data_IF_632203214682
#
_entry.id   IF_632203214682
#
_cell.length_a   1.000
_cell.length_b   1.000
_cell.length_c   1.000
_cell.angle_alpha   90.00
_cell.angle_beta   90.00
_cell.angle_gamma   90.00
#
_symmetry.space_group_name_H-M   'P 1'
#
loop_
_entity.id
_entity.type
_entity.pdbx_description
1 polymer ?
#
# COMPACT_ATOMS: atom_id res chain seq x y z
N UNK A 1 7.64 21.88 5.48
CA UNK A 1 6.70 21.68 4.83
C UNK A 1 7.15 19.95 5.22
N UNK A 2 6.16 18.81 5.23
CA UNK A 2 6.35 17.76 5.68
C UNK A 2 6.24 17.41 3.90
N UNK A 3 7.20 16.40 3.56
CA UNK A 3 7.23 15.86 1.71
C UNK A 3 7.26 14.51 2.38
N UNK A 4 6.56 13.70 1.80
CA UNK A 4 6.38 12.15 1.23
C UNK A 4 6.40 11.88 0.11
N UNK A 5 7.17 10.94 -0.22
CA UNK A 5 7.47 9.84 -1.68
C UNK A 5 6.81 8.64 -1.28
N UNK A 6 5.96 8.47 -3.02
CA UNK A 6 5.99 7.08 -2.92
C UNK A 6 6.79 6.40 -3.24
N UNK A 7 7.05 4.90 -2.54
CA UNK A 7 8.00 3.75 -3.06
C UNK A 7 7.36 3.03 -4.70
N UNK A 8 7.99 2.70 -5.35
CA UNK A 8 8.11 1.80 -6.26
C UNK A 8 7.25 0.39 -5.92
N UNK A 9 6.17 -0.13 -6.52
CA UNK A 9 5.67 -1.07 -6.37
C UNK A 9 5.00 -2.04 -7.02
N UNK A 10 4.95 -1.55 -8.01
CA UNK A 10 4.80 -2.39 -9.21
C UNK A 10 3.60 -2.02 -9.95
N UNK A 11 2.38 -1.31 -8.90
CA UNK A 11 0.92 -0.61 -9.15
C UNK A 11 0.63 0.09 -10.22
N UNK A 12 2.01 1.15 -10.32
CA UNK A 12 1.82 2.18 -11.51
C UNK A 12 2.43 1.45 -12.60
N UNK A 13 2.84 0.35 -12.86
CA UNK A 13 3.90 -0.41 -13.47
C UNK A 13 5.06 0.24 -13.57
N UNK A 14 5.71 0.74 -12.29
CA UNK A 14 7.15 1.54 -11.92
C UNK A 14 7.88 0.26 -11.80
N UNK A 15 7.63 -0.71 -11.79
CA UNK A 15 8.40 -1.99 -11.91
C UNK A 15 8.68 -2.58 -13.38
N UNK A 16 8.20 -2.09 -14.19
CA UNK A 16 8.12 -2.79 -15.72
C UNK A 16 9.72 -2.43 -16.19
N UNK A 17 10.04 -3.74 -16.85
CA UNK A 17 11.19 -3.76 -17.69
C UNK A 17 12.65 -3.69 -16.76
N UNK A 18 12.15 -4.03 -15.61
CA UNK A 18 13.60 -4.23 -14.19
C UNK A 18 13.23 -5.96 -14.25
N UNK A 19 14.14 -6.53 -14.21
CA UNK A 19 14.09 -7.98 -14.18
C UNK A 19 13.33 -8.63 -12.75
N UNK A 20 13.37 -9.32 -12.42
CA UNK A 20 12.46 -9.78 -11.59
C UNK A 20 13.32 -9.57 -10.11
N UNK A 21 14.31 -10.85 -10.33
CA UNK A 21 15.19 -10.51 -9.15
C UNK A 21 16.30 -9.74 -8.75
N UNK A 22 15.76 -8.52 -9.16
CA UNK A 22 16.23 -6.92 -9.44
C UNK A 22 15.17 -6.11 -8.73
N UNK A 23 14.38 -6.26 -9.28
CA UNK A 23 13.53 -4.90 -8.53
C UNK A 23 12.97 -5.17 -6.58
N UNK A 24 13.49 -6.01 -5.87
CA UNK A 24 13.08 -5.58 -4.53
C UNK A 24 14.36 -4.78 -3.90
N UNK A 25 15.97 -5.18 -4.95
CA UNK A 25 16.90 -4.20 -4.90
C UNK A 25 16.48 -2.82 -4.82
N UNK A 26 16.16 -2.30 -6.21
CA UNK A 26 15.55 -1.32 -6.99
C UNK A 26 14.87 -0.86 -5.80
N UNK A 27 13.72 -1.17 -4.92
CA UNK A 27 12.62 -1.06 -4.46
C UNK A 27 13.84 -0.59 -3.09
N UNK A 28 14.40 -1.19 -2.82
CA UNK A 28 14.99 -0.83 -1.21
C UNK A 28 15.92 -0.05 -1.32
N UNK A 29 16.61 0.43 -2.88
CA UNK A 29 17.37 1.93 -3.42
C UNK A 29 16.85 2.86 -3.38
N UNK A 30 15.70 2.71 -3.48
CA UNK A 30 14.76 3.83 -3.87
C UNK A 30 14.01 4.31 -2.40
N UNK A 31 13.78 3.10 -1.58
CA UNK A 31 13.42 3.97 0.17
C UNK A 31 14.70 4.51 1.02
N UNK A 32 15.70 3.92 0.60
CA UNK A 32 16.96 4.64 1.60
C UNK A 32 17.05 6.33 0.32
N UNK A 33 17.13 5.68 -0.91
CA UNK A 33 17.33 7.19 -1.84
C UNK A 33 16.04 8.56 -0.74
N UNK A 34 14.91 7.90 -0.71
CA UNK A 34 13.91 8.79 0.28
C UNK A 34 14.45 9.61 1.24
N UNK A 35 14.83 8.26 2.21
CA UNK A 35 15.00 8.87 3.62
C UNK A 35 16.43 9.52 3.75
N UNK A 36 17.62 9.18 2.81
CA UNK A 36 18.42 9.96 3.20
C UNK A 36 18.47 11.71 2.35
N UNK A 37 17.70 11.76 1.51
CA UNK A 37 17.05 13.15 1.21
C UNK A 37 15.57 13.84 2.15
N UNK A 38 16.21 13.28 3.52
CA UNK A 38 15.21 13.86 4.55
C UNK A 38 13.64 13.82 3.97
N UNK A 39 13.19 12.62 3.12
CA UNK A 39 11.49 13.21 3.54
C UNK A 39 11.06 12.11 4.14
N UNK A 40 9.85 12.89 4.79
CA UNK A 40 9.08 12.61 6.14
C UNK A 40 8.64 11.17 6.55
N UNK A 41 8.09 10.70 5.19
CA UNK A 41 7.83 9.49 4.90
C UNK A 41 7.80 9.10 3.44
N UNK A 42 7.22 8.23 3.86
CA UNK A 42 7.28 6.73 2.16
C UNK A 42 5.95 6.60 2.10
N UNK A 43 4.98 5.60 0.89
CA UNK A 43 3.97 5.48 0.75
C UNK A 43 4.08 4.97 -0.16
N UNK A 44 2.91 3.47 -0.06
CA UNK A 44 2.40 2.41 -0.59
C UNK A 44 0.66 2.62 -1.21
N UNK A 45 0.19 1.61 -2.09
CA UNK A 45 -0.82 1.58 -2.41
C UNK A 45 -1.61 0.32 -1.75
N UNK A 46 -2.69 0.07 -1.51
CA UNK A 46 -3.20 -1.06 -1.29
C UNK A 46 -3.92 -1.78 -2.49
N UNK A 47 -3.25 -2.49 -3.30
CA UNK A 47 -3.75 -2.67 -4.53
C UNK A 47 -3.11 -4.05 -4.66
N UNK A 48 -3.81 -4.79 -5.81
CA UNK A 48 -2.93 -6.34 -5.73
C UNK A 48 -2.59 -6.26 -7.79
N UNK A 49 -3.16 -5.80 -8.43
CA UNK A 49 -3.26 -5.49 -9.59
C UNK A 49 -2.60 -4.12 -10.17
N UNK A 50 -2.15 -4.12 -11.36
CA UNK A 50 -1.53 -3.09 -11.97
C UNK A 50 -3.17 -2.28 -12.64
N UNK A 51 -2.39 -0.79 -12.54
CA UNK A 51 -3.23 0.40 -13.23
C UNK A 51 -2.72 0.85 -14.67
N UNK A 52 -3.79 1.36 -15.64
CA UNK A 52 -4.93 1.62 -15.85
C UNK A 52 -5.89 0.51 -15.76
N UNK A 53 -5.08 -1.17 -15.60
CA UNK A 53 -5.57 -2.27 -16.00
C UNK A 53 -4.62 -3.49 -16.07
N UNK A 54 -4.81 -4.92 -15.38
CA UNK A 54 -4.81 -5.79 -14.83
C UNK A 54 -3.82 -5.80 -15.74
N UNK A 55 -2.47 -6.43 -15.14
CA UNK A 55 -1.30 -6.91 -16.50
C UNK A 55 -0.73 -8.51 -15.32
N UNK A 56 0.12 -8.98 -15.91
CA UNK A 56 0.73 -10.18 -15.33
C UNK A 56 2.34 -9.39 -14.81
N UNK A 57 1.96 -7.84 -15.14
CA UNK A 57 3.27 -7.64 -14.13
C UNK A 57 3.22 -7.52 -12.55
N UNK A 58 3.88 -7.75 -12.06
CA UNK A 58 4.46 -7.60 -10.39
C UNK A 58 3.78 -6.54 -9.54
N UNK A 59 2.79 -6.86 -8.71
CA UNK A 59 2.05 -6.06 -7.64
C UNK A 59 2.41 -6.55 -6.26
N UNK A 60 3.29 -5.25 -5.40
CA UNK A 60 3.06 -6.20 -4.15
C UNK A 60 2.36 -5.91 -3.17
N UNK A 61 2.22 -6.62 -2.70
CA UNK A 61 0.97 -6.66 -1.42
C UNK A 61 1.38 -5.67 -0.56
N UNK A 62 0.43 -4.54 -0.39
CA UNK A 62 0.81 -3.41 0.64
C UNK A 62 1.15 -3.63 2.12
N UNK A 63 0.75 -4.38 3.08
CA UNK A 63 1.05 -5.29 4.31
C UNK A 63 2.08 -6.00 4.61
N UNK A 64 2.57 -6.21 3.39
CA UNK A 64 3.79 -7.58 3.22
C UNK A 64 5.05 -6.33 3.33
N UNK A 65 4.52 -5.44 2.46
CA UNK A 65 5.68 -4.67 1.54
C UNK A 65 5.90 -3.66 2.53
N UNK A 66 5.05 -2.99 3.70
CA UNK A 66 5.17 -1.93 4.94
C UNK A 66 6.10 -2.80 5.86
N UNK A 67 5.69 -4.02 6.17
CA UNK A 67 6.46 -4.83 7.04
C UNK A 67 8.22 -5.10 6.81
N UNK A 68 8.64 -5.10 5.50
CA UNK A 68 9.83 -5.31 4.75
C UNK A 68 10.47 -4.07 4.72
N UNK A 69 9.48 -2.46 4.29
CA UNK A 69 9.97 -1.00 4.70
C UNK A 69 10.74 -1.15 5.90
N UNK A 70 10.09 -1.44 6.88
CA UNK A 70 9.90 -0.93 8.28
C UNK A 70 11.57 -1.78 9.04
N UNK A 71 12.14 -2.79 8.43
CA UNK A 71 13.09 -3.21 9.03
C UNK A 71 14.26 -2.73 8.63
N UNK A 72 13.90 -2.06 6.57
CA UNK A 72 14.81 -1.48 6.16
C UNK A 72 15.42 0.17 6.10
N UNK A 73 14.45 0.93 6.66
CA UNK A 73 14.13 1.97 6.96
C UNK A 73 14.47 2.49 7.82
N UNK A 74 14.95 3.45 8.81
CA UNK A 74 15.86 3.82 10.23
C UNK A 74 14.65 5.13 10.80
N UNK A 75 14.60 6.56 9.68
CA UNK A 75 13.84 7.56 10.19
C UNK A 75 12.17 7.61 9.40
N UNK A 76 12.33 7.33 8.52
CA UNK A 76 11.07 8.15 7.78
C UNK A 76 9.36 7.19 8.21
N UNK A 77 8.27 7.67 8.38
CA UNK A 77 7.10 7.30 8.68
C UNK A 77 6.68 6.66 7.22
N UNK A 78 6.10 5.14 7.52
CA UNK A 78 5.77 4.73 6.58
C UNK A 78 3.96 4.09 6.50
N UNK A 79 3.66 4.95 5.58
CA UNK A 79 2.05 4.78 5.11
C UNK A 79 1.61 3.90 3.86
N UNK A 80 0.24 3.96 3.83
CA UNK A 80 -0.65 3.43 2.94
C UNK A 80 -1.46 4.34 2.62
N UNK A 81 -1.70 4.52 1.26
CA UNK A 81 -2.89 5.99 0.76
C UNK A 81 -3.50 5.12 -0.35
N UNK A 82 -4.97 4.37 0.17
CA UNK A 82 -5.49 4.11 1.97
C UNK A 82 -5.59 2.81 2.04
N UNK A 83 -5.76 2.14 2.92
CA UNK A 83 -6.11 0.49 3.11
C UNK A 83 -7.47 0.43 3.12
N UNK A 84 -7.78 -0.30 1.67
CA UNK A 84 -8.67 -0.51 1.53
C UNK A 84 -9.67 -1.68 2.50
N UNK A 85 -10.79 -1.31 3.54
CA UNK A 85 -11.30 -1.57 4.32
C UNK A 85 -12.02 -2.87 4.31
N UNK A 86 -12.29 -3.13 2.93
CA UNK A 86 -12.59 -4.34 2.43
C UNK A 86 -12.27 -5.50 1.61
N UNK A 87 -11.05 -5.31 2.12
CA UNK A 87 -10.20 -6.24 1.22
C UNK A 87 -9.78 -7.42 2.47
N UNK A 88 -9.87 -6.95 3.58
CA UNK A 88 -9.12 -7.83 4.95
C UNK A 88 -9.78 -7.46 6.42
N UNK A 89 -10.22 -8.60 6.97
CA UNK A 89 -11.41 -8.75 8.02
C UNK A 89 -10.68 -7.30 9.13
N UNK A 90 -11.29 -6.89 9.57
CA UNK A 90 -10.87 -5.31 10.65
C UNK A 90 -10.00 -5.43 11.83
N UNK A 91 -10.52 -6.87 12.38
CA UNK A 91 -9.78 -7.32 14.01
C UNK A 91 -8.27 -7.78 13.04
N UNK A 92 -8.10 -9.10 11.87
CA UNK A 92 -6.74 -9.33 11.87
C UNK A 92 -5.87 -7.94 10.61
N UNK A 93 -6.73 -7.06 10.17
CA UNK A 93 -5.88 -5.92 9.81
C UNK A 93 -5.41 -5.06 11.09
N UNK A 94 -6.37 -4.55 12.31
CA UNK A 94 -5.56 -3.82 13.49
C UNK A 94 -4.46 -4.74 13.89
N UNK A 95 -4.30 -6.25 13.60
CA UNK A 95 -3.53 -6.83 14.44
C UNK A 95 -2.26 -6.83 13.58
N UNK A 96 -2.20 -6.55 12.19
CA UNK A 96 -0.98 -6.60 11.35
C UNK A 96 -0.26 -5.20 11.55
N UNK A 97 -1.52 -4.13 11.36
CA UNK A 97 -1.11 -2.99 11.50
C UNK A 97 -0.10 -2.52 12.92
N UNK A 98 -1.14 -2.80 13.86
CA UNK A 98 -0.35 -2.84 15.48
C UNK A 98 1.05 -3.70 15.20
N UNK A 99 1.26 -4.46 14.56
CA UNK A 99 2.12 -5.50 14.71
C UNK A 99 3.80 -4.64 13.28
N UNK A 100 2.96 -4.25 12.45
CA UNK A 100 4.04 -3.46 11.97
C UNK A 100 4.67 -1.73 12.81
N UNK A 101 3.84 -1.17 13.45
CA UNK A 101 4.18 -0.26 14.18
C UNK A 101 4.93 -0.54 15.48
N UNK A 102 5.02 -1.77 15.84
CA UNK A 102 5.91 -2.00 16.91
C UNK A 102 7.14 -2.30 16.46
N UNK A 103 6.40 -3.30 14.95
CA UNK A 103 8.67 -3.43 14.23
C UNK A 103 9.06 -1.72 13.61
N UNK A 104 8.23 -0.75 13.20
CA UNK A 104 9.04 0.04 12.91
C UNK A 104 9.37 1.18 14.16
N UNK A 105 9.21 0.87 15.15
CA UNK A 105 9.01 1.88 16.22
C UNK A 105 8.06 2.99 15.96
N UNK A 106 6.78 2.46 16.23
CA UNK A 106 6.28 4.26 15.93
C UNK A 106 6.36 4.83 14.88
N UNK A 107 6.33 4.28 13.89
CA UNK A 107 6.48 4.81 12.21
C UNK A 107 5.27 4.75 11.30
N UNK A 108 4.68 3.75 12.12
CA UNK A 108 3.31 3.56 11.24
C UNK A 108 2.30 4.47 10.86
N UNK A 109 2.08 5.25 9.43
CA UNK A 109 0.61 6.13 9.03
C UNK A 109 -0.38 4.91 8.84
N UNK A 110 -1.41 5.13 9.20
CA UNK A 110 -2.90 4.41 8.57
C UNK A 110 -3.88 5.46 8.23
N UNK A 111 -4.05 5.06 6.96
CA UNK A 111 -4.99 5.50 6.39
C UNK A 111 -6.02 4.38 5.93
N UNK A 112 -7.43 5.37 5.95
CA UNK A 112 -8.20 3.76 5.71
C UNK A 112 -9.08 4.11 4.54
N UNK A 113 -9.56 3.50 3.96
CA UNK A 113 -10.31 4.08 2.30
C UNK A 113 -11.32 3.06 2.12
N UNK A 114 -12.21 3.62 1.41
CA UNK A 114 -13.48 2.03 0.49
C UNK A 114 -13.01 1.08 -0.26
N UNK A 115 -11.85 1.74 -0.80
CA UNK A 115 -11.55 1.14 -2.40
C UNK A 115 -12.29 1.79 -3.48
N UNK A 116 -11.88 1.29 -4.49
CA UNK A 116 -12.50 1.35 -5.96
C UNK A 116 -12.10 0.57 -7.14
N UNK A 117 -11.51 -0.54 -6.91
CA UNK A 117 -11.30 -1.09 -8.35
C UNK A 117 -11.63 -2.23 -8.54
N UNK A 118 -13.15 -2.17 -9.01
CA UNK A 118 -13.78 -3.07 -8.80
C UNK A 118 -13.31 -4.80 -9.75
N UNK A 119 -12.13 -4.76 -10.31
CA UNK A 119 -11.95 -5.68 -10.72
C UNK A 119 -11.06 -6.37 -9.38
N UNK A 120 -10.24 -6.20 -8.86
CA UNK A 120 -9.79 -6.54 -7.40
C UNK A 120 -11.17 -7.06 -6.51
N UNK A 121 -12.08 -6.70 -6.16
CA UNK A 121 -13.45 -6.87 -5.90
C UNK A 121 -13.40 -8.20 -6.28
N UNK A 122 -13.83 -8.10 -7.72
CA UNK A 122 -14.40 -9.24 -8.27
C UNK A 122 -13.25 -10.67 -8.22
N UNK A 123 -11.69 -10.30 -8.31
CA UNK A 123 -10.72 -11.33 -8.69
C UNK A 123 -10.64 -11.82 -6.95
N UNK A 124 -10.75 -11.50 -5.78
CA UNK A 124 -10.25 -11.34 -4.32
C UNK A 124 -11.77 -11.88 -3.63
N UNK A 125 -13.37 -12.01 -4.19
CA UNK A 125 -14.45 -12.33 -4.10
C UNK A 125 -14.73 -11.06 -2.89
N UNK A 126 -14.55 -10.35 -3.02
CA UNK A 126 -14.92 -9.27 -1.86
C UNK A 126 -16.21 -8.51 -2.32
N UNK A 127 -17.13 -8.08 -1.12
CA UNK A 127 -18.66 -7.77 -1.52
C UNK A 127 -18.33 -6.29 -1.51
N UNK A 128 -18.59 -5.60 -3.04
CA UNK A 128 -18.52 -3.90 -3.34
C UNK A 128 -20.06 -3.87 -2.77
N UNK A 129 -21.34 -4.41 -2.09
CA UNK A 129 -22.54 -3.45 -1.56
C UNK A 129 -22.56 -2.82 -0.50
N UNK A 130 -21.04 -2.89 0.21
CA UNK A 130 -21.34 -2.19 1.53
C UNK A 130 -20.10 -1.16 1.63
N UNK A 131 -20.00 -0.59 0.47
CA UNK A 131 -19.02 1.00 -0.22
C UNK A 131 -20.35 1.58 -0.81
N UNK A 132 -21.53 1.47 -1.11
CA UNK A 132 -22.27 2.49 -1.57
C UNK A 132 -23.25 2.84 -0.53
N UNK A 133 -23.11 4.21 0.30
CA UNK A 133 -24.06 4.78 0.56
C UNK A 133 -25.23 4.31 0.54
N UNK A 134 -26.36 4.06 1.24
CA UNK A 134 -28.18 4.18 0.57
C UNK A 134 -28.45 5.66 -0.36
N UNK A 135 -28.76 5.62 -1.14
CA UNK A 135 -29.19 6.63 -1.75
C UNK A 135 -30.29 6.93 -1.16
N UNK A 136 -30.32 7.54 -0.14
CA UNK A 136 -31.60 7.80 0.39
C UNK A 136 -32.43 8.64 -0.72
N UNK A 137 -33.41 8.36 -1.48
CA UNK A 137 -34.08 9.26 -2.30
C UNK A 137 -35.09 9.54 -1.59
N UNK A 138 -35.07 11.30 -0.64
CA UNK A 138 -36.44 11.68 -0.44
C UNK A 138 -37.26 11.48 -1.41
N UNK A 139 -38.40 11.24 -1.32
CA UNK A 139 -39.78 11.37 -2.66
C UNK A 139 -40.30 12.74 -1.77
#
# INVERSE_FOLDING_TARGET
>A
MKIGAMVPQGWRMDLNGIPPEKQWDTILKASKDIEDLNYESVWVYDHFHTVPYPTQDPTFECWSFMAALSQVTEKVRIGQMCTCNSYRNPAYLTKVASSIDVMSGGRLEFAIGAGWYDQEYKAYAVSYTHLTLPTIYSV
#
